data_IF_849149128748
#
_entry.id   IF_849149128748
#
_cell.length_a   1.000
_cell.length_b   1.000
_cell.length_c   1.000
_cell.angle_alpha   90.00
_cell.angle_beta   90.00
_cell.angle_gamma   90.00
#
_symmetry.space_group_name_H-M   'P 1'
#
loop_
_entity.id
_entity.type
_entity.pdbx_description
1 polymer ?
#
# COMPACT_ATOMS: atom_id res chain seq x y z
N UNK A 1 -11.80 -18.23 12.44
CA UNK A 1 -11.98 -16.84 11.27
C UNK A 1 -11.51 -17.26 10.45
N UNK A 2 -12.16 -16.25 8.75
CA UNK A 2 -11.94 -16.16 7.61
C UNK A 2 -10.89 -15.69 7.34
N UNK A 3 -9.84 -16.09 6.10
CA UNK A 3 -9.55 -15.34 6.02
C UNK A 3 -9.78 -13.61 5.27
N UNK A 4 -8.18 -12.51 5.67
CA UNK A 4 -8.74 -11.71 4.90
C UNK A 4 -9.26 -11.00 3.71
N UNK A 5 -9.75 -10.05 3.97
CA UNK A 5 -10.15 -9.93 1.84
C UNK A 5 -8.72 -9.06 1.37
N UNK A 6 -8.19 -8.90 1.98
CA UNK A 6 -6.76 -8.08 1.58
C UNK A 6 -6.16 -8.07 2.07
N UNK A 7 -4.86 -8.40 1.90
CA UNK A 7 -3.23 -8.41 2.51
C UNK A 7 -2.46 -7.49 1.73
N UNK A 8 -2.46 -6.02 2.69
CA UNK A 8 -1.62 -5.24 2.46
C UNK A 8 0.28 -5.26 2.80
N UNK A 9 0.57 -5.61 1.71
CA UNK A 9 2.24 -5.32 1.74
C UNK A 9 2.70 -4.08 1.83
N UNK A 10 3.71 -3.72 2.10
CA UNK A 10 4.45 -2.68 2.73
C UNK A 10 6.00 -3.00 2.73
N UNK A 11 6.76 -2.36 1.72
CA UNK A 11 8.26 -2.59 1.62
C UNK A 11 8.99 -1.23 2.64
N UNK A 12 9.64 -1.64 3.29
CA UNK A 12 10.71 -0.63 4.14
C UNK A 12 11.70 -0.99 4.18
N UNK A 13 12.46 -0.02 3.92
CA UNK A 13 14.00 0.47 3.92
C UNK A 13 14.39 2.14 4.42
N UNK A 14 14.61 2.10 5.36
CA UNK A 14 15.18 3.65 5.82
C UNK A 14 14.27 4.85 5.56
N UNK A 15 12.98 5.02 5.87
CA UNK A 15 11.65 5.29 5.48
C UNK A 15 11.16 6.36 6.45
N UNK A 16 11.86 6.60 7.78
CA UNK A 16 11.50 7.16 9.01
C UNK A 16 10.24 7.99 8.85
N UNK A 17 10.89 9.30 7.78
CA UNK A 17 10.39 10.08 7.63
C UNK A 17 8.85 10.28 7.17
N UNK A 18 8.40 9.25 6.17
CA UNK A 18 7.11 8.79 5.50
C UNK A 18 6.39 7.51 5.88
N UNK A 19 7.08 7.14 7.06
CA UNK A 19 6.15 5.53 7.31
C UNK A 19 5.33 5.48 8.03
N UNK A 20 4.98 6.63 8.93
CA UNK A 20 3.81 7.06 9.69
C UNK A 20 2.78 6.91 9.01
N UNK A 21 2.62 7.99 7.82
CA UNK A 21 1.92 8.94 7.40
C UNK A 21 1.41 7.86 6.45
N UNK A 22 2.15 6.53 5.70
CA UNK A 22 2.09 5.60 5.26
C UNK A 22 1.21 4.42 6.12
N UNK A 23 1.56 4.39 7.24
CA UNK A 23 0.90 2.85 8.15
C UNK A 23 -0.29 3.70 8.81
N UNK A 24 -0.59 5.13 9.11
CA UNK A 24 -1.60 5.52 8.79
C UNK A 24 -2.84 5.94 8.51
N UNK A 25 -2.74 5.78 6.70
CA UNK A 25 -3.44 5.47 6.20
C UNK A 25 -4.15 4.43 5.83
N UNK A 26 -3.20 3.06 5.60
CA UNK A 26 -3.76 1.71 5.88
C UNK A 26 -4.17 1.24 7.00
N UNK A 27 -3.87 1.55 8.38
CA UNK A 27 -4.69 1.14 9.79
C UNK A 27 -5.94 1.95 9.68
N UNK A 28 -6.35 2.87 9.26
CA UNK A 28 -7.58 3.81 8.96
C UNK A 28 -8.12 3.60 7.59
N UNK A 29 -7.86 2.27 7.32
CA UNK A 29 -8.54 2.12 5.65
C UNK A 29 -10.16 1.68 6.32
N UNK A 30 -11.53 2.36 5.27
CA UNK A 30 -12.62 1.82 5.67
C UNK A 30 -12.76 0.15 5.57
N UNK A 31 -12.18 0.02 4.79
CA UNK A 31 -12.14 -1.75 4.78
C UNK A 31 -11.65 -2.38 5.83
N UNK A 32 -12.37 -2.83 7.44
CA UNK A 32 -11.57 -3.50 8.16
C UNK A 32 -10.97 -4.76 7.86
N UNK A 33 -11.60 -5.27 7.28
CA UNK A 33 -10.79 -7.01 6.98
C UNK A 33 -10.25 -6.85 5.83
N UNK A 34 -8.66 -6.50 6.51
CA UNK A 34 -7.57 -6.65 5.98
C UNK A 34 -6.31 -7.03 7.15
N UNK A 35 -5.60 -7.50 6.39
CA UNK A 35 -4.11 -7.76 6.86
C UNK A 35 -2.77 -6.84 6.57
N UNK A 36 -2.07 -6.75 7.11
CA UNK A 36 -1.16 -5.84 7.03
C UNK A 36 0.75 -6.32 7.27
N UNK A 37 1.34 -6.47 6.04
CA UNK A 37 2.69 -6.79 6.44
C UNK A 37 3.74 -5.67 6.07
N UNK A 38 4.28 -5.22 7.24
CA UNK A 38 5.58 -4.62 7.23
C UNK A 38 6.37 -5.37 6.50
N UNK A 39 7.42 -5.54 5.51
CA UNK A 39 8.80 -5.93 5.37
C UNK A 39 9.87 -4.91 5.16
N UNK A 40 10.16 -5.11 6.56
CA UNK A 40 11.79 -4.31 7.08
C UNK A 40 13.14 -4.99 6.29
N UNK A 41 13.21 -4.64 5.39
CA UNK A 41 14.56 -5.20 4.74
C UNK A 41 15.92 -4.30 5.01
N UNK A 42 16.25 -4.76 6.40
CA UNK A 42 17.52 -4.03 7.06
C UNK A 42 17.13 -2.43 7.07
N UNK A 43 16.30 -1.96 7.68
CA UNK A 43 16.77 -0.68 7.74
C UNK A 43 17.15 -0.31 9.24
N UNK A 44 18.10 0.86 8.93
CA UNK A 44 19.18 1.50 9.89
C UNK A 44 18.39 2.82 11.01
N UNK A 45 17.37 3.55 10.33
CA UNK A 45 17.64 4.46 10.93
C UNK A 45 16.14 4.11 12.30
N UNK A 46 14.87 4.98 12.08
CA UNK A 46 13.84 4.17 13.52
C UNK A 46 12.66 3.59 12.56
N UNK A 47 12.74 3.21 11.43
CA UNK A 47 11.69 2.26 10.82
C UNK A 47 11.06 1.15 11.85
N UNK A 48 11.96 0.57 12.02
CA UNK A 48 11.90 -0.68 13.40
C UNK A 48 11.18 -0.67 13.95
N UNK A 49 11.38 0.88 14.61
CA UNK A 49 10.79 1.16 16.48
C UNK A 49 9.10 1.73 15.63
N UNK A 50 9.47 2.53 14.34
CA UNK A 50 7.65 3.06 14.17
C UNK A 50 6.82 1.70 13.67
N UNK A 51 7.23 0.60 12.90
CA UNK A 51 6.61 -0.71 13.32
C UNK A 51 6.07 -1.05 14.37
N UNK A 52 7.20 -1.24 15.19
CA UNK A 52 6.56 -1.90 16.55
C UNK A 52 5.50 -1.38 17.56
N UNK A 53 5.81 0.40 17.13
CA UNK A 53 4.43 0.76 17.80
C UNK A 53 3.33 0.50 17.42
N UNK A 54 2.95 0.12 15.86
CA UNK A 54 1.97 -0.12 15.18
C UNK A 54 1.46 -1.36 15.14
N UNK A 55 2.44 -2.52 15.16
CA UNK A 55 1.98 -3.91 15.96
C UNK A 55 1.60 -3.70 17.21
N UNK A 56 2.23 -2.85 18.27
CA UNK A 56 1.57 -3.00 19.74
C UNK A 56 -0.30 -2.21 19.83
N UNK A 57 -0.39 -1.56 18.78
CA UNK A 57 -1.53 -0.77 18.81
C UNK A 57 -2.72 -1.52 17.90
N UNK A 58 -2.14 -2.15 17.02
CA UNK A 58 -3.29 -3.00 15.69
C UNK A 58 -3.16 -4.32 15.31
N UNK A 59 -3.71 -5.77 16.22
CA UNK A 59 -3.14 -6.79 15.48
C UNK A 59 -3.17 -7.19 13.97
N UNK A 60 -3.57 -6.30 13.32
CA UNK A 60 -3.46 -6.69 11.78
C UNK A 60 -2.30 -5.84 11.30
N UNK A 61 -1.44 -5.97 11.90
CA UNK A 61 0.10 -5.66 11.54
C UNK A 61 0.82 -6.42 11.98
N UNK A 62 1.38 -7.01 10.71
CA UNK A 62 2.76 -7.99 10.73
C UNK A 62 4.17 -7.51 10.91
N UNK A 63 4.91 -8.37 11.14
CA UNK A 63 6.41 -7.81 10.68
C UNK A 63 7.15 -8.66 10.06
N UNK A 64 7.71 -8.71 8.66
CA UNK A 64 9.05 -9.59 8.59
C UNK A 64 10.44 -8.61 8.40
N UNK A 65 11.27 -8.76 9.59
CA UNK A 65 12.47 -8.46 9.58
C UNK A 65 13.96 -9.57 8.60
N UNK A 66 14.29 -8.56 7.74
CA UNK A 66 15.70 -9.21 7.17
C UNK A 66 16.70 -8.81 6.80
N UNK A 67 17.28 -9.05 6.78
CA UNK A 67 18.91 -8.60 5.89
C UNK A 67 18.65 -7.78 4.70
N UNK A 68 18.72 -6.61 4.53
CA UNK A 68 18.82 -6.58 3.49
C UNK A 68 19.01 -6.77 2.21
N UNK A 69 18.60 -7.13 1.40
CA UNK A 69 18.17 -8.08 -0.04
C UNK A 69 17.58 -7.45 -1.30
N UNK A 70 17.36 -6.31 -1.02
CA UNK A 70 16.52 -5.47 -2.05
C UNK A 70 15.08 -5.68 -1.92
N UNK A 71 14.52 -4.81 -3.03
CA UNK A 71 12.89 -4.61 -3.14
C UNK A 71 12.23 -5.92 -3.46
N UNK A 72 12.52 -6.75 -4.89
CA UNK A 72 12.24 -7.76 -4.95
C UNK A 72 11.94 -8.95 -3.83
N UNK A 73 13.05 -9.09 -3.24
CA UNK A 73 13.11 -10.11 -2.31
C UNK A 73 12.23 -9.99 -1.26
N UNK A 74 12.04 -8.72 -0.65
CA UNK A 74 10.93 -8.24 0.30
C UNK A 74 10.00 -8.68 -0.10
N UNK A 75 9.14 -8.08 -1.47
CA UNK A 75 8.14 -7.88 -1.74
C UNK A 75 7.77 -9.93 -1.84
N UNK A 76 8.61 -10.46 -2.11
CA UNK A 76 8.10 -11.90 -2.50
C UNK A 76 8.14 -12.70 -0.85
N UNK A 77 8.40 -11.90 -0.07
CA UNK A 77 8.63 -12.26 1.43
C UNK A 77 7.28 -11.78 1.61
N UNK A 78 6.49 -10.67 1.74
CA UNK A 78 5.33 -10.52 1.91
C UNK A 78 3.93 -11.26 1.30
N UNK A 79 4.09 -11.82 -0.12
CA UNK A 79 3.63 -11.93 -0.91
C UNK A 79 3.72 -13.68 -0.12
N UNK A 80 4.60 -14.45 -0.18
CA UNK A 80 4.84 -15.58 0.76
C UNK A 80 4.10 -16.11 1.74
N UNK A 81 3.98 -14.76 2.67
CA UNK A 81 3.39 -14.63 4.43
C UNK A 81 1.90 -14.10 3.80
N UNK A 82 1.25 -13.69 3.20
CA UNK A 82 -0.10 -13.36 2.82
C UNK A 82 -1.09 -14.65 2.78
N UNK A 83 -2.23 -14.45 3.58
CA UNK A 83 -3.43 -15.12 3.43
C UNK A 83 -4.92 -14.18 3.09
N UNK A 84 -4.60 -13.05 2.51
CA UNK A 84 -6.23 -12.67 1.82
C UNK A 84 -6.34 -12.95 0.53
N UNK A 85 -7.77 -12.86 0.81
CA UNK A 85 -8.20 -13.44 -0.78
C UNK A 85 -7.60 -12.43 -2.27
N UNK A 86 -7.06 -10.82 -1.70
CA UNK A 86 -5.88 -10.50 -2.66
C UNK A 86 -5.32 -9.56 -2.00
N UNK A 87 -3.95 -9.72 -2.98
CA UNK A 87 -2.92 -8.58 -2.42
C UNK A 87 -3.09 -7.30 -3.30
N UNK A 88 -2.70 -6.09 -1.84
CA UNK A 88 -2.13 -5.09 -2.36
C UNK A 88 -0.74 -4.37 -2.01
N UNK A 89 -0.59 -3.34 -2.47
CA UNK A 89 1.21 -2.92 -2.31
C UNK A 89 0.54 -1.54 -2.24
N UNK A 90 1.91 -1.19 -1.05
CA UNK A 90 1.54 0.67 -0.62
C UNK A 90 3.11 0.66 -0.54
N UNK A 91 3.71 1.46 -1.25
CA UNK A 91 5.02 2.40 -1.11
C UNK A 91 5.27 2.72 0.62
N UNK A 92 6.13 2.62 0.77
CA UNK A 92 6.50 2.82 2.16
C UNK A 92 6.43 4.47 2.53
N UNK A 93 6.79 5.02 1.37
CA UNK A 93 6.64 6.49 1.02
C UNK A 93 5.15 7.28 0.33
N UNK A 94 4.23 6.51 0.41
CA UNK A 94 3.09 6.77 -0.25
C UNK A 94 2.54 6.69 0.71
N UNK A 95 0.87 7.32 0.41
CA UNK A 95 -0.59 6.83 1.03
C UNK A 95 -1.57 6.44 0.59
N UNK A 96 -2.53 5.78 0.73
CA UNK A 96 -3.61 5.42 0.43
C UNK A 96 -5.03 6.28 0.87
N UNK A 97 -5.83 6.43 0.17
CA UNK A 97 -7.00 6.99 -0.18
C UNK A 97 -7.87 6.18 0.90
N UNK A 98 -8.24 6.99 1.87
CA UNK A 98 -9.05 6.07 2.81
C UNK A 98 -10.23 5.10 2.66
N UNK A 99 -11.08 5.13 1.08
CA UNK A 99 -11.88 4.14 0.46
C UNK A 99 -11.24 3.28 -0.19
N UNK A 100 -9.74 3.61 -0.67
CA UNK A 100 -9.31 2.89 -1.45
C UNK A 100 -9.39 1.30 -1.71
N UNK A 101 -9.02 0.23 -0.27
CA UNK A 101 -9.11 -0.82 -0.10
C UNK A 101 -10.69 -1.38 -0.26
N UNK A 102 -11.23 -0.84 0.03
CA UNK A 102 -12.88 -0.96 0.14
C UNK A 102 -13.27 -1.09 -1.35
N UNK A 103 -12.78 -0.28 -1.67
CA UNK A 103 -13.35 0.16 -3.44
C UNK A 103 -12.96 -0.67 -4.19
N UNK A 104 -11.59 -0.89 -4.15
CA UNK A 104 -11.13 -1.91 -4.93
C UNK A 104 -11.43 -3.46 -4.85
N UNK A 105 -11.47 -3.69 -3.55
CA UNK A 105 -11.95 -5.18 -3.53
C UNK A 105 -13.49 -5.65 -3.77
N UNK A 106 -14.67 -4.20 -3.68
CA UNK A 106 -16.03 -4.29 -3.90
C UNK A 106 -15.99 -4.83 -5.45
N UNK A 107 -14.97 -4.37 -6.20
CA UNK A 107 -15.11 -3.91 -7.56
C UNK A 107 -14.63 -5.32 -8.29
N UNK A 108 -13.46 -6.03 -7.56
CA UNK A 108 -12.68 -7.03 -8.12
C UNK A 108 -13.86 -8.22 -7.19
N UNK A 109 -14.09 -8.27 -6.53
CA UNK A 109 -14.92 -9.29 -6.10
C UNK A 109 -16.11 -9.23 -6.94
N UNK A 110 -16.70 -8.19 -7.03
CA UNK A 110 -18.19 -8.26 -7.70
C UNK A 110 -18.25 -8.57 -9.59
N UNK A 111 -17.18 -8.74 -10.15
CA UNK A 111 -16.67 -8.86 -11.34
C UNK A 111 -16.00 -10.30 -11.70
N UNK A 112 -15.13 -10.49 -10.37
CA UNK A 112 -14.66 -11.90 -10.27
C UNK A 112 -13.20 -11.53 -11.40
N UNK A 113 -12.27 -10.47 -11.16
CA UNK A 113 -11.76 -9.99 -11.54
C UNK A 113 -9.91 -10.36 -10.75
N UNK A 114 -9.44 -10.69 -11.76
CA UNK A 114 -7.73 -11.06 -11.39
C UNK A 114 -6.90 -9.87 -10.71
N UNK A 115 -6.91 -8.65 -11.21
CA UNK A 115 -6.78 -7.35 -11.01
C UNK A 115 -7.53 -6.73 -10.66
N UNK A 116 -7.02 -5.15 -10.10
CA UNK A 116 -7.84 -4.33 -10.02
C UNK A 116 -6.77 -3.10 -9.69
N UNK A 117 -6.72 -2.06 -10.51
CA UNK A 117 -5.84 -1.03 -10.66
C UNK A 117 -6.71 -0.13 -10.10
N UNK A 118 -6.04 0.78 -8.99
CA UNK A 118 -6.59 2.54 -8.62
C UNK A 118 -5.68 3.44 -9.55
N UNK A 119 -6.51 4.93 -9.57
CA UNK A 119 -5.48 5.67 -10.23
C UNK A 119 -4.72 5.95 -9.03
N UNK A 120 -3.86 7.26 -9.08
CA UNK A 120 -2.65 7.89 -8.29
C UNK A 120 -2.83 9.16 -8.32
N UNK A 121 -2.02 10.04 -7.56
CA UNK A 121 -2.13 10.93 -7.79
C UNK A 121 -0.47 11.82 -7.22
N UNK A 122 0.14 13.07 -7.71
CA UNK A 122 1.60 12.93 -7.45
C UNK A 122 1.18 13.90 -6.27
N UNK A 123 1.55 13.56 -5.33
CA UNK A 123 1.81 14.78 -4.14
C UNK A 123 3.21 15.00 -4.16
N UNK A 124 3.57 16.87 -3.79
CA UNK A 124 4.84 17.19 -3.89
C UNK A 124 4.72 17.82 -2.46
N UNK A 125 5.41 17.18 -1.31
CA UNK A 125 5.70 18.33 -0.05
C UNK A 125 6.32 19.44 -0.40
N UNK A 126 5.76 20.56 0.05
CA UNK A 126 6.86 22.06 -0.01
C UNK A 126 7.36 22.01 1.24
N UNK A 127 8.34 22.35 0.88
CA UNK A 127 9.21 22.97 2.12
C UNK A 127 8.21 24.22 2.95
N UNK A 128 8.12 24.28 3.97
CA UNK A 128 6.97 25.74 4.44
C UNK A 128 7.61 26.53 4.39
N UNK A 129 8.60 26.93 3.94
CA UNK A 129 9.26 28.43 3.34
C UNK A 129 8.89 28.79 1.91
N UNK A 130 8.34 27.74 1.25
CA UNK A 130 7.51 29.12 -0.23
C UNK A 130 6.27 29.39 0.34
N UNK A 131 5.91 30.62 -0.08
CA UNK A 131 5.03 31.47 0.07
C UNK A 131 3.56 30.94 0.16
N UNK A 132 2.65 31.28 0.65
CA UNK A 132 0.97 31.31 0.11
C UNK A 132 0.67 31.40 -0.94
N UNK A 133 1.28 31.47 -2.10
CA UNK A 133 0.84 31.86 -3.17
C UNK A 133 0.78 30.95 -4.17
N UNK A 134 1.52 29.50 -4.43
CA UNK A 134 1.06 28.76 -4.89
C UNK A 134 0.04 27.52 -4.59
N UNK A 135 -1.05 27.64 -4.60
CA UNK A 135 -1.85 26.46 -4.64
C UNK A 135 -1.71 25.38 -6.15
N UNK A 136 -1.11 24.48 -5.09
CA UNK A 136 -0.58 23.04 -6.41
C UNK A 136 -1.66 22.14 -5.65
N UNK A 137 -2.98 22.33 -6.64
CA UNK A 137 -3.84 21.91 -7.08
C UNK A 137 -3.92 21.33 -8.68
N UNK A 138 -2.41 20.41 -8.71
CA UNK A 138 -2.71 19.40 -9.63
C UNK A 138 -3.33 17.81 -8.69
N UNK A 139 -4.84 18.06 -9.00
CA UNK A 139 -5.92 17.06 -9.03
C UNK A 139 -5.65 16.64 -10.00
N UNK A 140 -4.96 15.61 -9.97
CA UNK A 140 -5.17 14.26 -11.25
C UNK A 140 -6.11 13.75 -10.73
N UNK A 141 -7.52 13.89 -11.52
CA UNK A 141 -8.38 13.24 -11.44
C UNK A 141 -8.14 11.62 -11.67
N UNK A 142 -7.76 10.80 -10.36
CA UNK A 142 -7.60 9.30 -10.89
C UNK A 142 -8.61 8.67 -11.79
N UNK A 143 -8.49 8.57 -13.08
CA UNK A 143 -9.01 7.80 -13.94
C UNK A 143 -9.26 6.15 -12.88
N UNK A 144 -10.27 6.11 -12.37
CA UNK A 144 -10.49 4.28 -12.33
C UNK A 144 -10.54 3.54 -13.66
N UNK A 145 -9.09 3.25 -13.68
CA UNK A 145 -9.15 2.49 -15.17
C UNK A 145 -9.44 0.82 -15.02
N UNK A 146 -10.62 0.66 -15.21
CA UNK A 146 -11.27 -0.81 -15.55
C UNK A 146 -10.13 -2.11 -16.22
N UNK A 147 -9.49 -2.57 -16.29
CA UNK A 147 -8.92 -3.60 -16.96
C UNK A 147 -9.22 -4.69 -16.93
N UNK A 148 -10.33 -5.30 -17.98
CA UNK A 148 -10.80 -6.67 -17.87
C UNK A 148 -9.49 -7.63 -18.19
N UNK A 149 -9.13 -8.41 -17.31
CA UNK A 149 -8.20 -9.76 -17.72
C UNK A 149 -7.65 -10.21 -18.52
N UNK A 150 -8.41 -9.62 -20.08
CA UNK A 150 -8.02 -10.06 -21.41
C UNK A 150 -7.51 -8.80 -22.00
N UNK A 151 -7.46 -7.32 -21.53
CA UNK A 151 -6.57 -6.75 -22.22
C UNK A 151 -5.12 -5.94 -22.24
N UNK A 152 -3.89 -6.99 -22.36
CA UNK A 152 -2.96 -7.07 -21.78
C UNK A 152 -1.76 -5.97 -22.97
N UNK A 153 -2.44 -5.14 -23.83
CA UNK A 153 -2.30 -4.21 -24.31
C UNK A 153 -1.77 -2.87 -24.59
N UNK A 154 -3.03 -2.20 -23.18
CA UNK A 154 -2.45 -0.71 -22.69
C UNK A 154 -1.36 -0.61 -21.75
N UNK A 155 -1.18 0.21 -21.96
CA UNK A 155 0.64 0.83 -21.42
C UNK A 155 0.58 0.69 -19.53
N UNK A 156 1.13 -0.12 -18.68
CA UNK A 156 0.69 -0.12 -17.32
C UNK A 156 1.64 0.85 -17.00
N UNK A 157 0.99 1.76 -16.06
CA UNK A 157 0.99 2.45 -14.59
C UNK A 157 0.73 1.85 -13.59
N UNK A 158 1.97 1.41 -12.65
CA UNK A 158 1.67 0.23 -11.73
C UNK A 158 1.01 1.46 -10.50
N UNK A 159 -0.18 0.81 -9.60
CA UNK A 159 -0.21 0.10 -8.55
C UNK A 159 -0.76 -1.48 -8.65
N UNK A 160 -0.53 -2.46 -8.71
CA UNK A 160 -1.24 -3.62 -9.13
C UNK A 160 -1.72 -4.54 -7.74
N UNK A 161 -3.27 -4.56 -8.11
CA UNK A 161 -3.72 -5.91 -7.20
C UNK A 161 -3.88 -7.18 -7.86
N UNK A 162 -3.07 -8.38 -7.20
CA UNK A 162 -3.15 -9.95 -7.35
C UNK A 162 -3.66 -10.35 -7.01
N UNK A 163 -4.96 -11.40 -7.58
CA UNK A 163 -5.28 -12.32 -7.00
C UNK A 163 -4.24 -13.84 -6.43
N UNK A 164 -4.41 -14.30 -5.49
CA UNK A 164 -3.70 -15.46 -4.83
C UNK A 164 -4.39 -16.66 -5.39
#
# INVERSE_FOLDING_TARGET
>A
MGSPKVTVVVPIYNVEKYLRQCLDSIVNQTLKDIEIICVDDGSTDSSPQIIQEYMDKDSRVKVITKPNSGYGNSMNRGFDMAEGEYIGIVESDDYADPEMFEEMYNVASSNQLDVVKSGFYYYYSIPKERNEKEEIVSKVRARKTFCPATDFNAPMEMVEFFNL
#
